data_IF_710008052658
#
_entry.id   IF_710008052658
#
_cell.length_a   1.000
_cell.length_b   1.000
_cell.length_c   1.000
_cell.angle_alpha   90.00
_cell.angle_beta   90.00
_cell.angle_gamma   90.00
#
_symmetry.space_group_name_H-M   'P 1'
#
loop_
_entity.id
_entity.type
_entity.pdbx_description
1 polymer ?
#
# COMPACT_ATOMS: atom_id res chain seq x y z
N UNK A 1 17.23 11.96 -22.12
CA UNK A 1 16.66 11.77 -20.96
C UNK A 1 15.71 12.42 -19.99
N UNK A 2 14.04 11.83 -20.16
CA UNK A 2 12.87 12.27 -19.91
C UNK A 2 12.93 12.77 -18.43
N UNK A 3 12.47 14.14 -17.98
CA UNK A 3 12.22 14.74 -17.15
C UNK A 3 10.98 14.06 -16.57
N UNK A 4 10.08 13.24 -15.68
CA UNK A 4 9.29 12.57 -14.93
C UNK A 4 8.86 14.02 -13.85
N UNK A 5 8.18 14.78 -14.55
CA UNK A 5 7.42 15.71 -13.90
C UNK A 5 6.50 15.20 -13.07
N UNK A 6 6.88 15.20 -11.67
CA UNK A 6 5.76 14.77 -10.02
C UNK A 6 4.30 15.16 -10.04
N UNK A 7 3.79 16.04 -10.89
CA UNK A 7 2.81 15.99 -10.74
C UNK A 7 1.52 15.50 -9.92
N UNK A 8 1.27 16.36 -9.03
CA UNK A 8 0.56 15.51 -8.04
C UNK A 8 -1.16 15.99 -8.51
N UNK A 9 -1.39 16.82 -9.29
CA UNK A 9 -2.69 17.10 -10.48
C UNK A 9 -2.21 16.97 -11.78
N UNK A 10 -3.55 16.73 -12.21
CA UNK A 10 -3.81 17.11 -13.69
C UNK A 10 -5.58 17.70 -14.49
N UNK A 11 -5.50 18.34 -15.71
CA UNK A 11 -6.51 19.34 -15.70
C UNK A 11 -7.15 17.90 -16.68
N UNK A 12 -8.43 17.64 -16.80
CA UNK A 12 -9.20 16.85 -17.63
C UNK A 12 -9.92 17.42 -18.08
N UNK A 13 -10.65 17.31 -19.33
CA UNK A 13 -12.00 18.02 -19.79
C UNK A 13 -13.38 16.92 -19.62
N UNK A 14 -14.62 17.56 -19.22
CA UNK A 14 -15.69 16.86 -19.29
C UNK A 14 -16.43 17.03 -19.98
N UNK A 15 -16.41 15.43 -20.50
CA UNK A 15 -16.95 15.02 -21.75
C UNK A 15 -18.43 15.04 -21.60
N UNK A 16 -19.05 14.80 -22.39
CA UNK A 16 -20.90 14.92 -22.47
C UNK A 16 -21.27 13.65 -23.14
N UNK A 17 -21.83 12.76 -22.27
CA UNK A 17 -22.51 11.66 -23.12
C UNK A 17 -23.97 11.17 -22.80
N UNK A 18 -24.28 11.33 -24.17
CA UNK A 18 -26.02 10.70 -23.74
C UNK A 18 -26.80 12.54 -23.83
N UNK A 19 -27.63 12.05 -23.06
CA UNK A 19 -28.88 13.91 -22.61
C UNK A 19 -28.30 14.35 -21.41
N UNK A 20 -28.04 13.72 -20.49
CA UNK A 20 -27.63 14.11 -19.25
C UNK A 20 -26.49 14.11 -18.14
N UNK A 21 -25.80 12.59 -18.87
CA UNK A 21 -24.57 12.20 -18.45
C UNK A 21 -23.45 12.85 -18.76
N UNK A 22 -22.35 13.20 -17.83
CA UNK A 22 -20.70 13.87 -17.88
C UNK A 22 -19.79 12.71 -17.41
N UNK A 23 -19.01 12.43 -18.09
CA UNK A 23 -17.85 11.70 -17.83
C UNK A 23 -16.55 12.54 -17.49
N UNK A 24 -15.70 12.42 -16.41
CA UNK A 24 -14.23 12.48 -16.68
C UNK A 24 -12.87 11.42 -16.74
N UNK A 25 -12.03 11.09 -17.83
CA UNK A 25 -11.28 10.63 -17.40
C UNK A 25 -10.47 10.06 -15.86
N UNK A 26 -10.10 9.23 -15.56
CA UNK A 26 -9.29 9.46 -14.20
C UNK A 26 -7.95 9.54 -15.02
N UNK A 27 -6.77 9.87 -14.09
CA UNK A 27 -5.37 9.50 -13.98
C UNK A 27 -4.85 8.23 -14.33
N UNK A 28 -4.51 7.67 -15.68
CA UNK A 28 -3.43 6.84 -15.88
C UNK A 28 -3.11 5.90 -14.99
N UNK A 29 -2.30 6.62 -13.91
CA UNK A 29 -1.06 6.31 -13.18
C UNK A 29 -2.14 6.46 -12.07
N UNK A 30 -2.90 6.80 -11.32
CA UNK A 30 -3.98 6.93 -10.14
C UNK A 30 -4.45 5.24 -10.48
N UNK A 31 -5.26 5.13 -11.79
CA UNK A 31 -5.82 3.90 -11.72
C UNK A 31 -4.99 2.52 -11.49
N UNK A 32 -3.68 2.92 -12.36
CA UNK A 32 -2.33 1.36 -11.53
C UNK A 32 -2.51 1.61 -10.26
N UNK A 33 -2.03 2.52 -9.87
CA UNK A 33 -1.61 2.95 -8.17
C UNK A 33 -2.66 2.33 -7.80
N UNK A 34 -4.13 1.99 -7.73
CA UNK A 34 -5.18 1.67 -6.63
C UNK A 34 -5.52 0.20 -7.31
N UNK A 35 -4.23 -0.18 -8.87
CA UNK A 35 -5.02 -1.35 -9.25
C UNK A 35 -6.59 -1.87 -9.57
N UNK A 36 -6.74 -0.67 -10.30
CA UNK A 36 -7.86 -0.74 -10.84
C UNK A 36 -8.27 -1.22 -12.18
N UNK A 37 -9.55 -1.65 -11.94
CA UNK A 37 -9.51 -2.33 -13.90
C UNK A 37 -11.08 -1.89 -14.35
N UNK A 38 -11.27 -1.84 -15.25
CA UNK A 38 -12.20 -1.98 -15.73
C UNK A 38 -13.79 -2.29 -15.36
N UNK A 39 -15.30 -1.81 -15.20
CA UNK A 39 -16.04 -1.93 -14.45
C UNK A 39 -15.97 -1.64 -12.76
N UNK A 40 -14.58 -1.85 -12.45
CA UNK A 40 -14.42 -1.41 -10.56
C UNK A 40 -15.46 -0.18 -10.05
N UNK A 41 -15.94 -0.06 -9.55
CA UNK A 41 -17.09 1.03 -8.39
C UNK A 41 -15.79 1.68 -7.71
N UNK A 42 -16.25 2.85 -8.20
CA UNK A 42 -15.88 3.96 -7.64
C UNK A 42 -16.81 4.75 -6.45
N UNK A 43 -16.60 5.54 -5.56
CA UNK A 43 -17.80 6.35 -5.14
C UNK A 43 -17.23 7.81 -5.38
N UNK A 44 -18.21 8.65 -5.82
CA UNK A 44 -18.08 9.87 -5.76
C UNK A 44 -18.67 10.87 -4.78
N UNK A 45 -17.81 11.58 -3.56
CA UNK A 45 -18.17 12.37 -2.83
C UNK A 45 -18.60 13.92 -2.83
N UNK A 46 -19.64 14.49 -2.72
CA UNK A 46 -19.65 15.54 -2.67
C UNK A 46 -19.23 16.11 -1.52
N UNK A 47 -18.33 17.13 -1.58
CA UNK A 47 -18.12 18.28 -0.20
C UNK A 47 -18.61 19.04 -0.19
N UNK A 48 -19.00 19.95 1.07
CA UNK A 48 -19.73 21.48 1.26
C UNK A 48 -19.00 22.06 0.53
N UNK A 49 -17.03 21.96 0.30
CA UNK A 49 -16.73 23.44 -0.46
C UNK A 49 -16.93 23.16 -1.78
N UNK A 50 -17.97 22.50 -2.64
CA UNK A 50 -18.16 22.63 -3.58
C UNK A 50 -16.73 21.28 -4.61
N UNK A 51 -15.82 20.45 -3.74
CA UNK A 51 -14.99 19.56 -3.95
C UNK A 51 -15.73 18.07 -4.39
N UNK A 52 -15.44 17.31 -5.61
CA UNK A 52 -15.59 16.44 -5.52
C UNK A 52 -14.17 15.42 -4.92
N UNK A 53 -15.04 14.31 -4.48
CA UNK A 53 -13.67 13.20 -3.88
C UNK A 53 -14.09 12.01 -4.70
N UNK A 54 -13.09 11.58 -5.12
CA UNK A 54 -13.33 9.97 -5.64
C UNK A 54 -12.45 8.87 -4.53
N UNK A 55 -13.15 7.75 -4.66
CA UNK A 55 -12.49 7.25 -3.83
C UNK A 55 -13.35 5.11 -4.37
N UNK A 56 -11.79 4.65 -4.63
CA UNK A 56 -12.01 3.61 -4.60
C UNK A 56 -13.01 2.68 -3.92
N UNK A 57 -14.30 1.86 -4.64
CA UNK A 57 -15.16 1.37 -3.45
C UNK A 57 -14.73 -0.16 -2.94
N UNK A 58 -14.25 -0.68 -4.20
CA UNK A 58 -13.15 -2.32 -3.64
C UNK A 58 -11.84 -1.80 -4.38
N UNK A 59 -10.93 -1.73 -3.97
CA UNK A 59 -9.62 -1.26 -4.64
C UNK A 59 -9.26 -2.54 -3.95
N UNK A 60 -8.96 -3.91 -4.84
CA UNK A 60 -8.07 -5.13 -4.18
C UNK A 60 -6.65 -4.49 -3.67
N UNK A 61 -6.19 -3.03 -3.91
CA UNK A 61 -5.32 -2.42 -3.18
C UNK A 61 -5.74 -1.94 -2.03
N UNK A 62 -6.37 -2.78 -1.21
CA UNK A 62 -5.88 -2.77 0.36
C UNK A 62 -4.04 -2.31 0.62
N UNK A 63 -3.77 -1.16 0.02
CA UNK A 63 -2.16 -0.76 0.37
C UNK A 63 -2.02 -1.54 1.65
N UNK A 64 -1.45 -3.02 1.31
CA UNK A 64 -1.58 -3.52 2.46
C UNK A 64 0.27 -2.82 2.88
N UNK A 65 -0.18 -2.68 4.05
CA UNK A 65 1.18 -1.54 4.40
C UNK A 65 2.12 -2.82 4.54
N UNK A 66 3.16 -2.88 3.52
CA UNK A 66 4.30 -3.99 3.52
C UNK A 66 5.39 -3.62 3.74
N UNK A 67 5.75 -3.72 4.69
CA UNK A 67 7.30 -3.70 4.90
C UNK A 67 7.74 -4.56 4.49
N UNK A 68 9.36 -4.42 4.07
CA UNK A 68 10.24 -5.51 3.81
C UNK A 68 11.40 -4.82 4.30
N UNK A 69 11.78 -6.43 5.69
CA UNK A 69 13.10 -6.16 5.98
C UNK A 69 13.79 -7.46 5.90
N UNK A 70 14.91 -6.70 5.44
CA UNK A 70 16.56 -7.70 4.86
C UNK A 70 17.59 -7.70 5.85
N UNK A 71 16.89 -8.89 7.12
CA UNK A 71 18.23 -8.93 8.45
C UNK A 71 19.33 -8.90 7.84
N UNK A 72 19.97 -9.32 6.94
CA UNK A 72 21.40 -9.17 6.53
C UNK A 72 21.74 -7.44 6.43
N UNK A 73 20.99 -6.87 6.34
CA UNK A 73 21.32 -5.41 6.56
C UNK A 73 21.59 -4.71 7.90
N UNK A 74 20.61 -5.00 8.47
CA UNK A 74 20.52 -4.86 10.09
C UNK A 74 21.86 -5.36 10.97
N UNK A 75 22.15 -4.52 11.84
CA UNK A 75 22.74 -4.84 13.22
C UNK A 75 22.14 -6.19 14.01
N UNK A 76 22.25 -7.21 14.32
CA UNK A 76 21.64 -8.35 15.25
C UNK A 76 20.80 -7.83 16.03
N UNK A 77 21.18 -6.66 16.96
CA UNK A 77 20.47 -5.91 18.30
C UNK A 77 19.34 -5.42 17.99
N UNK A 78 19.63 -4.62 16.32
CA UNK A 78 18.45 -4.22 15.74
C UNK A 78 17.27 -4.86 15.52
N UNK A 79 17.35 -6.03 15.11
CA UNK A 79 16.44 -7.06 14.25
C UNK A 79 15.17 -7.23 15.14
N UNK A 80 14.97 -6.76 16.09
CA UNK A 80 13.82 -7.19 16.84
C UNK A 80 12.87 -5.58 16.87
N UNK A 81 13.96 -4.73 17.20
CA UNK A 81 13.36 -3.25 17.01
C UNK A 81 12.81 -3.08 15.58
N UNK A 82 13.54 -3.13 14.63
CA UNK A 82 12.50 -3.26 13.61
C UNK A 82 11.53 -4.02 13.58
N UNK A 83 11.20 -4.89 13.66
CA UNK A 83 9.91 -5.57 13.67
C UNK A 83 9.04 -5.14 14.33
N UNK A 84 9.21 -4.72 15.39
CA UNK A 84 8.19 -4.05 16.40
C UNK A 84 8.11 -2.75 15.78
N UNK A 85 9.13 -2.03 15.09
CA UNK A 85 8.46 -0.89 14.37
C UNK A 85 7.68 -0.66 13.14
N UNK A 86 8.18 -1.98 12.33
CA UNK A 86 6.91 -2.18 11.08
C UNK A 86 5.56 -2.46 11.75
N UNK A 87 5.64 -3.54 12.84
CA UNK A 87 4.23 -3.56 13.58
C UNK A 87 3.64 -2.38 13.86
N UNK A 88 4.39 -1.80 14.60
CA UNK A 88 3.37 -0.29 15.34
C UNK A 88 3.02 0.87 14.44
N UNK A 89 3.85 0.72 13.18
CA UNK A 89 3.64 1.50 11.76
C UNK A 89 2.31 1.10 11.51
N UNK A 90 1.51 -0.01 11.48
CA UNK A 90 0.43 -0.57 11.08
C UNK A 90 0.37 -1.16 9.95
N UNK A 91 1.72 -2.24 9.71
CA UNK A 91 1.90 -3.34 8.68
C UNK A 91 1.44 -4.20 8.71
N UNK A 92 0.67 -4.42 7.54
CA UNK A 92 -0.58 -5.50 7.17
C UNK A 92 0.55 -6.79 7.13
N UNK A 93 1.49 -6.76 6.08
CA UNK A 93 2.47 -7.60 6.25
C UNK A 93 3.84 -7.04 6.39
N UNK A 94 4.67 -8.03 7.23
CA UNK A 94 6.26 -7.71 7.60
C UNK A 94 6.61 -9.04 6.53
N UNK A 95 7.59 -8.59 5.28
CA UNK A 95 8.16 -9.11 4.52
C UNK A 95 9.47 -9.60 4.83
N UNK A 96 9.76 -10.43 5.48
CA UNK A 96 11.31 -10.89 6.20
C UNK A 96 12.19 -11.22 5.22
N UNK A 97 13.52 -11.45 5.03
CA UNK A 97 14.49 -11.45 3.79
C UNK A 97 15.57 -12.20 4.58
N UNK A 98 16.45 -13.07 3.95
CA UNK A 98 17.59 -13.74 4.28
C UNK A 98 18.01 -14.42 3.07
N UNK A 99 19.34 -13.71 2.66
CA UNK A 99 20.13 -14.39 1.61
C UNK A 99 20.74 -15.46 1.78
N UNK A 100 20.91 -16.28 3.11
CA UNK A 100 21.28 -17.64 3.46
C UNK A 100 20.27 -18.22 3.97
N UNK A 101 18.94 -18.03 3.99
CA UNK A 101 18.23 -18.83 4.53
C UNK A 101 18.37 -17.81 5.97
N UNK A 102 17.07 -18.73 6.66
CA UNK A 102 16.96 -18.60 8.05
C UNK A 102 17.32 -19.88 9.17
N UNK A 103 17.90 -18.94 9.63
CA UNK A 103 18.85 -20.16 10.53
C UNK A 103 18.31 -20.43 12.47
N UNK A 104 18.92 -20.95 13.09
CA UNK A 104 18.13 -21.11 14.17
C UNK A 104 18.07 -20.01 15.18
N UNK A 105 18.64 -19.10 15.19
CA UNK A 105 18.76 -17.41 15.71
C UNK A 105 17.55 -16.93 14.95
N UNK A 106 17.89 -16.61 13.67
CA UNK A 106 16.55 -16.18 13.42
C UNK A 106 15.23 -16.41 13.60
N UNK A 107 15.49 -18.21 13.66
CA UNK A 107 13.69 -18.36 14.10
C UNK A 107 13.22 -18.43 15.57
N UNK A 108 14.60 -17.99 16.11
CA UNK A 108 14.47 -17.35 17.68
C UNK A 108 13.91 -15.75 18.03
N UNK A 109 14.63 -15.08 16.92
CA UNK A 109 14.09 -13.74 16.61
C UNK A 109 12.45 -13.97 16.37
N UNK A 110 12.29 -14.69 15.46
CA UNK A 110 10.71 -14.16 15.31
C UNK A 110 9.45 -14.86 15.88
N UNK A 111 9.72 -16.19 16.27
CA UNK A 111 9.27 -16.27 17.86
C UNK A 111 9.08 -15.37 18.45
N UNK A 112 10.02 -14.78 19.16
CA UNK A 112 9.81 -13.56 20.21
C UNK A 112 9.50 -12.55 19.48
N UNK A 113 9.18 -12.33 18.54
CA UNK A 113 8.23 -11.07 17.79
C UNK A 113 7.09 -11.56 17.90
N UNK A 114 6.78 -12.87 17.69
CA UNK A 114 5.37 -13.16 17.69
C UNK A 114 4.82 -13.47 19.26
N UNK A 115 5.53 -13.63 19.90
CA UNK A 115 5.35 -13.48 21.09
C UNK A 115 4.76 -12.37 22.20
N UNK A 116 5.39 -11.09 21.35
CA UNK A 116 5.40 -9.51 21.46
C UNK A 116 3.75 -9.30 20.99
N UNK A 117 3.71 -9.68 19.66
CA UNK A 117 2.31 -9.11 18.79
C UNK A 117 1.18 -10.08 19.19
N UNK A 118 0.25 -9.03 19.53
CA UNK A 118 -1.33 -10.03 19.65
C UNK A 118 -1.67 -10.11 18.00
N UNK A 119 -1.76 -11.34 17.78
CA UNK A 119 -2.77 -11.68 16.13
C UNK A 119 -1.71 -11.65 15.31
N UNK A 120 -0.69 -11.60 15.31
CA UNK A 120 0.84 -12.34 14.29
C UNK A 120 0.96 -13.68 14.37
N UNK A 121 0.80 -13.61 12.52
CA UNK A 121 0.99 -15.18 12.57
C UNK A 121 1.80 -15.29 11.17
N UNK A 122 2.57 -16.54 10.89
CA UNK A 122 3.16 -16.51 10.42
C UNK A 122 2.38 -17.49 8.74
N UNK A 123 3.02 -16.92 7.53
CA UNK A 123 2.67 -17.08 6.56
C UNK A 123 3.31 -17.27 5.42
N UNK A 124 3.88 -19.01 5.29
CA UNK A 124 4.92 -19.03 4.39
C UNK A 124 4.62 -19.00 2.76
#
# INVERSE_FOLDING_TARGET
MANQDIRKSEVRRLQKTGGSTFIVSLPKRWVIEHGLMAKDQLRVEWRPSGNLRIIPETSPIIRRREVKIELDDLPEKLAIDHLIAAYLSGANLIRVYRKKGFDAADRKLLRRFISIGRGIEIVN
#
